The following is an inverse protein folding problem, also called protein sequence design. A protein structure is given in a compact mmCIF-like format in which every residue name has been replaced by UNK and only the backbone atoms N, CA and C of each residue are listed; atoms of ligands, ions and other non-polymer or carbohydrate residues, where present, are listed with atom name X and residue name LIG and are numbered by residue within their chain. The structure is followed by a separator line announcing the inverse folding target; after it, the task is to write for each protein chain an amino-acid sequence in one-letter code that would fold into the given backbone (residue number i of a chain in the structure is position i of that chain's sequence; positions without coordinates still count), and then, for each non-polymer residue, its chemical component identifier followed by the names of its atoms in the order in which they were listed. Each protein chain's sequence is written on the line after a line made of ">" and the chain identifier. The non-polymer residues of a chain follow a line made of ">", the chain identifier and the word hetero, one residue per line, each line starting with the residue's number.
data_IF_677836685685
#
_entry.id   IF_677836685685
#
_cell.length_a   1.000
_cell.length_b   1.000
_cell.length_c   1.000
_cell.angle_alpha   90.00
_cell.angle_beta   90.00
_cell.angle_gamma   90.00
#
_symmetry.space_group_name_H-M   'P 1'
#
loop_
_entity.id
_entity.type
_entity.pdbx_description
1 polymer ?
#
# COMPACT_ATOMS: atom_id res chain seq x y z
N UNK A 1 24.64 2.50 -12.44
CA UNK A 1 23.45 1.49 -12.68
C UNK A 1 22.80 2.73 -13.88
N UNK A 2 22.92 2.50 -14.62
CA UNK A 2 21.98 3.81 -15.29
C UNK A 2 21.02 2.91 -15.70
N UNK A 3 19.65 3.16 -14.86
CA UNK A 3 18.27 2.91 -15.49
C UNK A 3 17.96 3.52 -17.29
N UNK A 4 17.99 2.41 -17.99
CA UNK A 4 18.19 3.02 -19.41
C UNK A 4 16.42 3.32 -19.89
N UNK A 5 16.19 4.46 -19.83
CA UNK A 5 14.51 4.91 -19.74
C UNK A 5 14.63 4.74 -21.25
N UNK A 6 14.32 3.65 -21.74
CA UNK A 6 13.42 2.56 -22.57
C UNK A 6 12.12 3.10 -22.43
N UNK A 7 11.34 3.82 -22.89
CA UNK A 7 9.91 4.12 -23.28
C UNK A 7 9.59 2.84 -23.52
N UNK A 8 9.43 1.74 -22.33
CA UNK A 8 8.39 0.90 -23.06
C UNK A 8 7.30 0.72 -24.01
N UNK A 9 8.01 0.33 -25.65
CA UNK A 9 7.20 1.02 -26.30
C UNK A 9 5.83 -0.22 -26.11
N UNK A 10 4.50 0.94 -25.50
CA UNK A 10 3.29 0.38 -25.37
C UNK A 10 2.97 -0.21 -27.05
N UNK A 11 3.18 -1.25 -27.09
CA UNK A 11 2.94 -1.84 -28.31
C UNK A 11 1.76 -2.14 -28.41
N UNK A 12 0.81 -1.29 -29.07
CA UNK A 12 -0.98 -1.80 -29.24
C UNK A 12 -1.92 -0.24 -28.95
N UNK A 13 -3.05 -0.89 -29.74
CA UNK A 13 -4.09 0.18 -29.78
C UNK A 13 -4.74 -0.41 -28.32
N UNK A 14 -5.37 0.55 -27.57
CA UNK A 14 -6.05 0.21 -26.54
C UNK A 14 -7.86 -0.61 -26.93
N UNK A 15 -7.87 -1.21 -26.76
CA UNK A 15 -9.19 -1.91 -26.75
C UNK A 15 -10.08 -1.71 -25.60
N UNK A 16 -9.56 -1.89 -24.31
CA UNK A 16 -10.47 -1.62 -22.99
C UNK A 16 -10.10 -1.12 -22.14
N UNK A 17 -10.52 -0.40 -21.19
CA UNK A 17 -10.11 -0.41 -19.47
C UNK A 17 -10.34 -0.65 -18.46
N UNK A 18 -10.03 -0.83 -17.18
CA UNK A 18 -10.66 -1.73 -16.12
C UNK A 18 -9.87 -0.43 -14.58
N UNK A 19 -10.30 -0.33 -13.96
CA UNK A 19 -9.99 -0.32 -12.67
C UNK A 19 -9.19 -1.68 -11.29
N UNK A 20 -9.28 -2.11 -11.96
CA UNK A 20 -8.53 -3.36 -11.14
C UNK A 20 -7.68 -4.54 -12.49
N UNK A 21 -6.87 -4.95 -11.81
CA UNK A 21 -5.67 -5.93 -12.42
C UNK A 21 -6.80 -6.92 -12.86
N UNK A 22 -7.52 -7.74 -11.93
CA UNK A 22 -8.21 -8.88 -12.08
C UNK A 22 -9.03 -8.67 -13.09
N UNK A 23 -9.99 -7.45 -13.22
CA UNK A 23 -10.42 -7.39 -14.42
C UNK A 23 -9.82 -6.82 -15.35
N UNK A 24 -8.83 -6.88 -15.49
CA UNK A 24 -7.66 -6.54 -17.29
C UNK A 24 -7.53 -7.89 -17.23
N UNK A 25 -6.96 -8.87 -16.44
CA UNK A 25 -6.73 -10.07 -16.55
C UNK A 25 -7.98 -10.78 -16.93
N UNK A 26 -9.35 -10.97 -16.40
CA UNK A 26 -10.33 -11.18 -17.09
C UNK A 26 -10.77 -11.16 -18.42
N UNK A 27 -10.65 -9.99 -19.21
CA UNK A 27 -10.61 -9.56 -20.72
C UNK A 27 -9.48 -9.77 -21.34
N UNK A 28 -7.89 -10.51 -20.85
CA UNK A 28 -6.71 -11.00 -21.57
C UNK A 28 -7.62 -12.72 -21.81
N UNK A 29 -7.99 -12.87 -21.03
CA UNK A 29 -8.87 -14.45 -20.93
C UNK A 29 -9.52 -14.48 -21.69
N UNK A 30 -10.44 -13.74 -22.05
CA UNK A 30 -11.44 -13.52 -23.20
C UNK A 30 -11.43 -13.40 -24.48
N UNK A 31 -10.11 -12.43 -24.50
CA UNK A 31 -9.26 -12.54 -26.01
C UNK A 31 -8.46 -13.16 -26.49
N UNK A 32 -7.63 -14.33 -25.75
CA UNK A 32 -7.16 -15.62 -25.85
C UNK A 32 -8.41 -16.66 -25.82
N UNK A 33 -9.14 -16.56 -25.87
CA UNK A 33 -10.50 -17.62 -25.96
C UNK A 33 -10.93 -17.22 -27.28
N UNK A 34 -11.13 -15.96 -27.61
CA UNK A 34 -10.85 -15.74 -29.19
C UNK A 34 -9.98 -15.72 -30.11
N UNK A 35 -9.30 -16.68 -29.98
CA UNK A 35 -8.00 -16.75 -30.47
C UNK A 35 -7.36 -15.63 -31.07
N UNK A 36 -7.13 -14.70 -30.22
CA UNK A 36 -6.00 -13.98 -30.51
C UNK A 36 -4.66 -14.22 -29.76
N UNK A 37 -3.36 -14.17 -30.24
CA UNK A 37 -1.92 -14.70 -29.90
C UNK A 37 -1.88 -13.49 -28.46
N UNK A 38 -1.52 -14.54 -27.28
CA UNK A 38 -1.33 -13.69 -26.04
C UNK A 38 -0.21 -13.04 -26.05
N UNK A 39 1.09 -13.26 -27.39
CA UNK A 39 2.06 -12.07 -27.27
C UNK A 39 1.57 -10.84 -27.72
N UNK A 40 0.41 -11.16 -28.71
CA UNK A 40 -0.25 -9.57 -28.97
C UNK A 40 -1.03 -8.72 -27.92
N UNK A 41 -0.94 -9.10 -27.05
CA UNK A 41 -1.96 -8.34 -25.74
C UNK A 41 -1.10 -8.08 -24.75
N UNK A 42 -1.07 -6.65 -24.44
CA UNK A 42 -0.53 -5.98 -23.10
C UNK A 42 -1.36 -5.71 -22.23
N UNK A 43 -1.12 -5.87 -20.76
CA UNK A 43 -1.60 -5.07 -19.78
C UNK A 43 -0.76 -3.59 -19.21
N UNK A 44 -1.18 -2.72 -19.51
CA UNK A 44 -0.28 -1.84 -19.20
C UNK A 44 -0.79 -0.69 -18.12
N UNK A 45 -0.36 -0.74 -16.57
CA UNK A 45 -1.07 0.24 -15.72
C UNK A 45 -0.65 1.46 -15.83
N UNK A 46 -1.18 2.12 -15.33
CA UNK A 46 -1.59 3.80 -15.91
C UNK A 46 -1.72 4.85 -14.22
N UNK A 47 -1.09 5.99 -14.03
CA UNK A 47 -1.15 6.53 -12.85
C UNK A 47 -0.55 6.01 -11.80
N UNK A 48 0.75 5.00 -12.10
CA UNK A 48 1.23 4.66 -10.76
C UNK A 48 1.87 5.45 -9.74
N UNK A 49 1.28 5.07 -8.75
CA UNK A 49 1.21 5.56 -7.53
C UNK A 49 2.15 4.52 -6.17
N UNK A 50 3.55 5.06 -5.65
CA UNK A 50 4.15 4.72 -4.83
C UNK A 50 3.24 5.11 -3.49
N UNK A 51 2.72 3.89 -3.17
CA UNK A 51 2.33 3.66 -1.60
C UNK A 51 3.09 3.39 -0.66
N UNK A 52 4.34 4.29 0.32
CA UNK A 52 4.48 3.88 1.33
C UNK A 52 4.00 3.30 2.48
N UNK A 53 3.42 2.17 2.94
CA UNK A 53 2.66 1.95 4.28
C UNK A 53 3.52 1.63 5.42
N UNK A 54 3.00 2.38 6.12
CA UNK A 54 3.97 2.15 7.33
C UNK A 54 3.38 1.02 8.61
N UNK A 55 4.32 0.05 8.05
CA UNK A 55 3.67 -1.06 8.88
C UNK A 55 4.11 -1.64 10.33
N UNK A 56 4.74 -0.54 10.83
CA UNK A 56 4.42 -0.54 12.63
C UNK A 56 5.91 0.52 13.16
N UNK A 57 6.30 0.27 14.17
CA UNK A 57 7.45 0.89 14.80
C UNK A 57 8.39 -0.41 14.83
N UNK A 58 9.65 -0.05 14.33
CA UNK A 58 10.63 -0.52 14.10
C UNK A 58 11.37 -1.19 15.32
N UNK A 59 10.79 -2.02 15.79
CA UNK A 59 10.99 -2.24 16.85
C UNK A 59 12.06 -3.87 17.63
N UNK A 60 12.81 -3.65 18.59
CA UNK A 60 13.81 -4.97 19.10
C UNK A 60 12.68 -5.88 19.33
N UNK A 61 11.57 -5.55 20.16
CA UNK A 61 10.74 -6.30 20.27
C UNK A 61 10.39 -7.30 19.56
N UNK A 62 10.03 -6.81 18.06
CA UNK A 62 9.59 -7.84 17.28
C UNK A 62 10.56 -8.07 16.69
N UNK A 63 11.85 -8.02 16.12
CA UNK A 63 12.88 -8.65 15.57
C UNK A 63 13.02 -10.06 16.46
N UNK A 64 13.11 -9.72 17.91
CA UNK A 64 13.42 -10.66 18.85
C UNK A 64 12.12 -11.73 18.92
N UNK A 65 10.97 -11.49 18.57
CA UNK A 65 9.88 -12.84 18.55
C UNK A 65 10.14 -13.22 16.99
N UNK A 66 10.30 -12.49 16.04
CA UNK A 66 10.56 -13.35 14.70
C UNK A 66 12.11 -14.11 14.40
N UNK A 67 12.52 -13.16 15.31
CA UNK A 67 14.07 -14.31 15.46
C UNK A 67 13.70 -15.79 16.41
N UNK A 68 13.61 -15.36 17.23
CA UNK A 68 12.76 -16.23 18.03
C UNK A 68 11.45 -17.70 17.31
N UNK A 69 10.75 -17.11 16.93
CA UNK A 69 10.17 -17.91 15.80
C UNK A 69 11.09 -18.87 14.35
N UNK A 70 11.62 -18.38 13.80
CA UNK A 70 12.85 -18.77 13.16
C UNK A 70 13.83 -19.62 13.58
N UNK A 71 14.50 -19.27 14.97
CA UNK A 71 14.97 -19.75 15.77
C UNK A 71 14.37 -20.94 16.36
N UNK A 72 13.14 -21.55 16.52
CA UNK A 72 12.38 -22.41 16.94
C UNK A 72 12.46 -23.53 15.79
N UNK A 73 12.32 -23.20 14.63
CA UNK A 73 12.83 -24.23 13.48
C UNK A 73 13.86 -24.53 13.48
N UNK A 74 15.21 -23.82 13.57
CA UNK A 74 16.17 -24.27 13.83
C UNK A 74 16.71 -25.14 14.59
N UNK A 75 16.24 -24.93 15.84
CA UNK A 75 16.31 -24.98 17.22
C UNK A 75 15.55 -26.99 17.19
N UNK A 76 14.40 -26.60 16.49
CA UNK A 76 13.81 -28.15 16.25
C UNK A 76 14.76 -28.84 15.43
N UNK A 77 15.24 -28.38 14.37
CA UNK A 77 16.15 -29.29 13.25
C UNK A 77 17.50 -29.99 14.25
N UNK A 78 17.98 -29.24 15.09
CA UNK A 78 19.33 -29.72 15.56
C UNK A 78 18.91 -30.78 16.52
N UNK A 79 17.89 -30.15 17.47
CA UNK A 79 17.11 -30.91 18.46
C UNK A 79 17.22 -32.34 18.39
N UNK A 80 16.66 -32.90 16.53
CA UNK A 80 15.84 -33.58 16.07
C UNK A 80 17.02 -34.78 15.42
N UNK A 81 18.13 -33.86 15.11
CA UNK A 81 19.65 -34.44 14.68
C UNK A 81 20.21 -35.43 15.84
N UNK A 82 20.08 -34.22 17.16
CA UNK A 82 20.73 -34.95 18.02
C UNK A 82 20.15 -35.82 19.27
N UNK A 83 18.97 -36.11 19.22
CA UNK A 83 18.43 -37.04 19.48
C UNK A 83 18.62 -38.47 18.57
N UNK A 84 18.52 -38.36 17.49
CA UNK A 84 18.84 -39.17 16.70
C UNK A 84 20.12 -40.11 16.82
N UNK A 85 21.07 -39.19 16.98
CA UNK A 85 22.37 -39.00 17.26
C UNK A 85 22.46 -40.24 18.59
N UNK A 86 21.69 -39.92 19.63
CA UNK A 86 21.90 -40.06 21.02
C UNK A 86 20.84 -41.23 21.21
N UNK A 87 20.77 -42.54 21.44
CA UNK A 87 20.27 -43.53 21.94
C UNK A 87 19.01 -43.70 22.91
N UNK A 88 19.82 -42.92 23.99
CA UNK A 88 19.30 -42.54 25.10
C UNK A 88 19.87 -41.35 25.98
N UNK A 89 19.01 -40.33 24.70
CA UNK A 89 18.61 -38.93 24.86
C UNK A 89 17.55 -38.67 25.93
N UNK A 90 17.93 -37.53 27.03
CA UNK A 90 16.71 -37.47 27.92
C UNK A 90 15.91 -36.49 26.72
N UNK A 91 14.93 -36.65 27.22
CA UNK A 91 13.99 -35.30 26.35
C UNK A 91 14.34 -33.79 27.30
N UNK A 92 14.87 -33.44 28.45
CA UNK A 92 15.86 -32.62 28.67
C UNK A 92 16.71 -31.85 27.86
N UNK A 93 17.49 -32.65 27.62
CA UNK A 93 18.41 -32.72 25.96
C UNK A 93 17.73 -31.87 24.91
N UNK A 94 16.92 -33.22 24.61
CA UNK A 94 16.33 -32.40 23.35
C UNK A 94 15.41 -30.68 24.00
N UNK A 95 14.29 -30.55 24.95
CA UNK A 95 14.57 -29.29 25.08
C UNK A 95 15.59 -28.18 25.13
N UNK A 96 16.95 -28.72 25.82
CA UNK A 96 18.19 -27.67 25.98
C UNK A 96 18.22 -27.32 24.91
N UNK A 97 18.92 -28.02 23.53
CA UNK A 97 19.26 -27.95 22.45
C UNK A 97 18.30 -26.93 21.55
N UNK A 98 16.99 -27.01 22.01
CA UNK A 98 15.94 -26.30 20.88
C UNK A 98 16.08 -24.65 21.34
N UNK A 99 15.89 -24.94 22.61
CA UNK A 99 16.17 -23.11 23.37
C UNK A 99 17.36 -22.65 23.12
N UNK A 100 18.40 -23.48 23.03
CA UNK A 100 19.85 -22.32 22.31
C UNK A 100 19.50 -21.97 20.88
N UNK A 101 18.64 -23.11 20.51
CA UNK A 101 18.62 -22.61 18.79
C UNK A 101 17.67 -21.73 18.83
N UNK A 102 16.56 -21.48 19.53
CA UNK A 102 15.74 -20.19 19.68
C UNK A 102 17.00 -19.22 20.30
N UNK A 103 17.61 -18.94 21.27
CA UNK A 103 18.27 -18.46 21.96
C UNK A 103 19.02 -17.46 20.59
N UNK A 104 19.82 -18.61 19.89
CA UNK A 104 20.84 -18.08 18.99
C UNK A 104 19.77 -17.32 17.98
N UNK A 105 18.62 -17.88 17.26
CA UNK A 105 18.08 -17.41 16.33
C UNK A 105 17.59 -16.08 16.51
N UNK A 106 17.35 -15.73 17.91
CA UNK A 106 16.94 -14.31 18.60
C UNK A 106 18.25 -13.58 17.99
N UNK A 107 19.29 -13.68 19.12
CA UNK A 107 20.66 -13.18 18.57
C UNK A 107 20.58 -12.65 17.32
N UNK A 108 20.71 -13.69 16.28
CA UNK A 108 21.07 -13.30 14.88
C UNK A 108 20.09 -12.56 14.22
N UNK A 109 18.71 -12.86 14.65
CA UNK A 109 17.83 -11.63 14.17
C UNK A 109 17.84 -10.11 14.78
N UNK A 110 18.48 -10.41 15.85
CA UNK A 110 18.81 -8.99 16.78
C UNK A 110 20.02 -8.17 16.06
N UNK A 111 21.01 -9.00 16.12
CA UNK A 111 22.03 -8.73 15.28
C UNK A 111 21.77 -7.74 13.78
N UNK A 112 21.14 -8.72 13.04
CA UNK A 112 20.52 -8.50 11.26
C UNK A 112 20.04 -6.49 11.80
N UNK A 113 19.12 -6.87 12.47
CA UNK A 113 17.98 -5.61 12.90
C UNK A 113 18.78 -4.49 13.06
N UNK A 114 20.04 -4.69 14.01
CA UNK A 114 20.59 -3.73 14.59
C UNK A 114 21.59 -2.92 13.02
N UNK A 115 21.91 -3.61 12.32
CA UNK A 115 22.67 -3.22 11.13
C UNK A 115 21.11 -2.86 10.33
N UNK A 116 20.22 -3.38 9.97
CA UNK A 116 19.43 -2.89 8.94
C UNK A 116 19.00 -1.32 9.80
N UNK A 117 18.75 -1.27 11.12
CA UNK A 117 17.59 -0.21 11.78
C UNK A 117 18.39 0.77 11.73
N UNK A 118 19.82 0.95 11.03
CA UNK A 118 20.37 2.61 11.45
C UNK A 118 20.15 3.55 10.64
N UNK A 119 19.08 3.55 10.19
CA UNK A 119 18.64 5.27 9.30
C UNK A 119 16.98 4.98 9.67
N UNK A 120 16.20 4.42 10.11
CA UNK A 120 14.42 4.00 10.32
C UNK A 120 14.13 3.90 11.28
N UNK A 121 13.03 4.64 11.94
CA UNK A 121 12.33 4.25 13.33
C UNK A 121 11.17 3.19 12.82
N UNK A 122 10.77 2.89 11.11
CA UNK A 122 9.85 2.99 11.06
C UNK A 122 9.54 1.68 9.56
N UNK A 123 9.11 0.66 10.21
CA UNK A 123 8.91 -0.64 9.14
C UNK A 123 7.77 0.09 8.08
N UNK A 124 8.26 0.14 7.10
CA UNK A 124 7.90 0.68 5.26
C UNK A 124 7.84 -0.67 4.14
N UNK A 125 6.59 -0.92 3.58
CA UNK A 125 6.68 -1.43 2.47
C UNK A 125 6.28 -0.65 1.42
N UNK A 126 7.16 -0.52 0.49
CA UNK A 126 6.49 0.55 -0.41
C UNK A 126 6.19 -0.32 -1.76
N UNK A 127 4.68 -0.33 -2.14
CA UNK A 127 3.85 -1.34 -2.87
C UNK A 127 3.93 -0.30 -4.11
N UNK A 128 3.47 -0.46 -5.60
CA UNK A 128 3.37 0.25 -6.85
C UNK A 128 1.79 -0.21 -7.50
N UNK A 129 1.08 0.70 -6.94
CA UNK A 129 -0.35 0.40 -7.66
C UNK A 129 -0.24 1.55 -8.38
N UNK A 130 -1.81 1.27 -9.84
CA UNK A 130 -2.21 1.66 -10.73
C UNK A 130 -3.41 2.11 -10.27
N UNK A 131 -3.71 3.23 -11.13
CA UNK A 131 -5.41 3.72 -10.74
C UNK A 131 -6.15 3.28 -11.14
N UNK A 132 -5.61 2.76 -13.26
CA UNK A 132 -6.24 2.00 -14.02
C UNK A 132 -5.55 1.39 -14.78
N UNK A 133 -6.05 0.16 -15.21
CA UNK A 133 -5.53 -0.61 -16.33
C UNK A 133 -5.90 -0.39 -17.41
N UNK A 134 -4.92 -0.42 -18.44
CA UNK A 134 -5.80 -0.88 -20.29
C UNK A 134 -5.21 -1.98 -20.49
N UNK A 135 -6.20 -2.56 -21.44
CA UNK A 135 -5.49 -3.70 -22.29
C UNK A 135 -5.54 -3.15 -23.62
N UNK A 136 -4.49 -3.44 -24.11
CA UNK A 136 -3.85 -3.04 -25.62
C UNK A 136 -3.55 -4.35 -26.43
N UNK A 137 -3.86 -3.85 -27.69
CA UNK A 137 -3.60 -5.02 -28.57
C UNK A 137 -2.97 -4.74 -29.65
N UNK A 138 -2.07 -5.79 -30.64
CA UNK A 138 -1.51 -4.90 -31.67
C UNK A 138 -2.41 -4.93 -32.82
N UNK A 139 -2.25 -3.47 -33.47
CA UNK A 139 -2.93 -3.06 -34.65
C UNK A 139 -3.61 -4.32 -35.85
N UNK A 140 -2.47 -5.42 -35.85
CA UNK A 140 -3.35 -6.53 -36.88
C UNK A 140 -4.83 -7.25 -36.20
N UNK A 141 -4.63 -6.95 -34.80
CA UNK A 141 -6.02 -7.90 -34.02
C UNK A 141 -6.86 -7.27 -33.37
N UNK A 142 -6.64 -5.71 -33.54
CA UNK A 142 -8.02 -4.69 -32.68
C UNK A 142 -8.92 -4.84 -33.29
N UNK A 143 -9.60 -5.26 -34.37
CA UNK A 143 -10.53 -5.27 -35.08
C UNK A 143 -11.63 -6.51 -34.51
N UNK A 144 -10.85 -7.55 -34.18
CA UNK A 144 -11.24 -8.91 -33.78
C UNK A 144 -11.51 -8.70 -31.97
N UNK A 145 -10.15 -8.25 -31.35
CA UNK A 145 -10.63 -7.83 -30.04
C UNK A 145 -11.34 -6.71 -29.42
N UNK A 146 -12.07 -5.94 -30.30
CA UNK A 146 -13.06 -4.99 -30.06
C UNK A 146 -14.28 -6.02 -29.91
N UNK A 147 -14.54 -6.87 -31.08
CA UNK A 147 -15.63 -7.70 -31.35
C UNK A 147 -15.46 -9.37 -30.47
N UNK A 148 -14.74 -9.51 -29.91
CA UNK A 148 -14.41 -10.08 -28.85
C UNK A 148 -15.57 -10.29 -27.41
N UNK A 149 -14.60 -8.61 -27.21
CA UNK A 149 -15.14 -8.26 -25.80
C UNK A 149 -16.16 -7.35 -26.27
N UNK A 150 -16.87 -7.09 -26.78
CA UNK A 150 -18.10 -6.30 -27.53
C UNK A 150 -18.02 -4.80 -26.51
N UNK A 151 -16.90 -3.90 -26.74
CA UNK A 151 -16.67 -3.14 -26.50
C UNK A 151 -16.69 -2.24 -28.05
N UNK A 152 -17.52 -0.87 -27.77
CA UNK A 152 -17.74 0.11 -28.62
C UNK A 152 -16.48 0.90 -28.94
N UNK A 153 -16.05 0.81 -30.26
CA UNK A 153 -14.63 1.87 -30.47
C UNK A 153 -14.61 2.92 -29.25
N UNK A 154 -13.64 2.98 -28.29
CA UNK A 154 -13.44 4.13 -27.49
C UNK A 154 -13.28 5.73 -28.59
N UNK A 155 -14.47 6.57 -28.79
CA UNK A 155 -14.09 8.01 -28.87
C UNK A 155 -12.67 8.19 -28.58
N UNK A 156 -11.92 8.73 -29.67
CA UNK A 156 -10.72 9.13 -28.68
C UNK A 156 -11.26 10.50 -28.25
N UNK A 157 -10.94 10.56 -26.80
CA UNK A 157 -11.30 11.17 -25.57
C UNK A 157 -11.15 12.82 -26.20
N UNK A 158 -11.30 13.58 -26.78
CA UNK A 158 -11.30 15.38 -27.33
C UNK A 158 -9.96 15.13 -25.87
N UNK A 159 -8.91 16.07 -25.55
CA UNK A 159 -8.56 16.47 -24.19
C UNK A 159 -9.58 17.88 -24.36
N UNK A 160 -10.25 17.92 -23.60
CA UNK A 160 -10.90 18.72 -23.00
C UNK A 160 -9.88 19.97 -22.06
N UNK A 161 -9.45 20.30 -22.80
CA UNK A 161 -8.77 21.69 -22.62
C UNK A 161 -9.84 22.62 -22.01
N UNK A 162 -9.62 22.94 -20.86
CA UNK A 162 -10.67 23.66 -20.17
C UNK A 162 -10.12 25.39 -20.92
N UNK A 163 -10.85 25.84 -22.38
CA UNK A 163 -10.37 27.10 -23.42
C UNK A 163 -10.68 28.05 -22.10
N UNK A 164 -10.12 29.39 -21.52
CA UNK A 164 -10.39 29.84 -20.59
C UNK A 164 -10.77 30.65 -21.64
N UNK A 165 -12.12 31.24 -22.01
CA UNK A 165 -13.04 32.50 -22.62
C UNK A 165 -12.37 33.61 -22.15
N UNK A 166 -11.28 33.76 -22.62
CA UNK A 166 -10.68 35.04 -22.42
C UNK A 166 -8.96 35.21 -23.47
N UNK A 167 -8.11 36.10 -23.35
CA UNK A 167 -7.38 36.16 -23.57
C UNK A 167 -6.43 36.45 -22.00
N UNK A 168 -5.03 35.53 -22.18
CA UNK A 168 -4.21 35.76 -20.80
C UNK A 168 -4.06 37.05 -20.48
N UNK A 169 -4.97 37.69 -19.46
CA UNK A 169 -4.25 38.96 -18.41
C UNK A 169 -3.12 38.43 -17.51
N UNK A 170 -1.90 38.79 -18.25
CA UNK A 170 -0.27 39.00 -17.44
C UNK A 170 -0.08 40.50 -17.10
N UNK A 171 -0.54 40.07 -15.31
CA UNK A 171 -0.05 41.05 -14.62
C UNK A 171 -1.48 41.69 -13.68
N UNK A 172 -2.20 41.36 -13.50
CA UNK A 172 -3.24 41.58 -12.56
C UNK A 172 -3.36 40.62 -11.36
N UNK A 173 -2.56 41.51 -10.21
CA UNK A 173 -2.58 41.06 -8.76
C UNK A 173 -4.08 40.74 -8.58
N UNK A 174 -4.08 39.39 -7.70
CA UNK A 174 -5.09 39.42 -7.24
C UNK A 174 -5.56 40.10 -5.55
N UNK A 175 -6.36 41.10 -5.83
CA UNK A 175 -6.75 41.84 -4.61
C UNK A 175 -7.27 40.78 -3.54
N UNK A 176 -7.19 40.90 -2.10
CA UNK A 176 -7.51 39.83 -1.52
C UNK A 176 -9.21 40.61 -0.94
N UNK A 177 -9.89 39.41 -1.24
CA UNK A 177 -11.48 39.84 -1.20
C UNK A 177 -11.55 40.44 0.13
N UNK A 178 -12.14 41.78 0.35
CA UNK A 178 -12.86 42.31 1.46
C UNK A 178 -13.81 41.78 1.83
N UNK A 179 -13.57 41.45 3.50
CA UNK A 179 -14.73 40.84 4.15
C UNK A 179 -15.89 41.56 3.99
N UNK A 180 -17.11 40.90 4.59
CA UNK A 180 -18.42 41.11 4.29
C UNK A 180 -18.52 42.62 5.31
N UNK A 181 -18.71 43.63 4.85
CA UNK A 181 -19.10 44.95 5.82
C UNK A 181 -20.83 44.82 6.16
N UNK A 182 -20.95 44.27 7.37
CA UNK A 182 -22.53 44.27 7.48
C UNK A 182 -22.74 45.93 8.24
N UNK A 183 -24.24 46.27 7.68
CA UNK A 183 -24.78 47.55 7.97
C UNK A 183 -24.89 47.86 9.37
N UNK A 184 -24.25 49.16 10.01
CA UNK A 184 -24.46 49.63 11.18
C UNK A 184 -24.41 50.77 10.43
N UNK A 185 -25.85 52.54 10.66
CA UNK A 185 -26.12 53.22 10.72
C UNK A 185 -25.16 53.86 12.19
N UNK A 186 -24.36 55.13 11.38
CA UNK A 186 -23.87 56.21 12.44
C UNK A 186 -25.29 57.55 12.16
N UNK A 187 -25.53 58.37 12.91
CA UNK A 187 -24.36 59.14 13.99
C UNK A 187 -25.28 59.76 15.20
N UNK A 188 -23.81 60.47 16.36
CA UNK A 188 -24.72 61.38 17.15
C UNK A 188 -23.56 61.60 18.20
N UNK A 189 -23.23 63.15 18.60
CA UNK A 189 -21.97 63.51 19.40
C UNK A 189 -22.38 63.77 20.39
N UNK A 190 -21.26 63.77 20.82
CA UNK A 190 -21.06 63.93 22.65
C UNK A 190 -19.20 63.91 22.67
N UNK A 191 -18.85 64.80 23.12
CA UNK A 191 -17.19 64.93 24.14
C UNK A 191 -18.06 65.16 25.52
N UNK A 192 -16.50 65.29 26.76
CA UNK A 192 -15.16 65.38 26.65
C UNK A 192 -14.51 64.37 28.25
N UNK A 193 -13.08 64.50 28.36
CA UNK A 193 -12.62 64.24 29.54
C UNK A 193 -11.81 62.45 29.45
N UNK A 194 -11.12 62.29 30.13
CA UNK A 194 -9.68 63.41 30.39
C UNK A 194 -8.39 62.22 30.47
N UNK A 195 -7.24 63.13 30.85
CA UNK A 195 -5.87 62.81 30.67
C UNK A 195 -5.45 61.48 31.56
N UNK A 196 -3.97 61.67 31.26
CA UNK A 196 -3.58 59.88 31.39
C UNK A 196 -3.02 59.51 32.79
N UNK A 197 -2.99 58.27 33.23
CA UNK A 197 -2.23 57.39 34.57
C UNK A 197 -1.17 56.92 34.04
N UNK A 198 -0.09 56.22 34.40
CA UNK A 198 0.88 55.44 33.89
C UNK A 198 1.38 53.87 34.49
N UNK A 199 2.34 53.25 34.32
CA UNK A 199 2.32 51.95 34.27
C UNK A 199 2.59 51.29 35.15
N UNK A 200 2.44 49.43 36.28
CA UNK A 200 3.34 49.16 35.82
C UNK A 200 3.67 47.54 35.40
N UNK A 201 4.77 46.58 35.31
CA UNK A 201 4.90 45.41 35.92
C UNK A 201 4.55 44.41 35.59
N UNK A 202 5.71 43.31 34.96
CA UNK A 202 5.66 42.21 35.74
C UNK A 202 5.28 40.91 34.96
N UNK A 203 5.74 39.84 34.15
CA UNK A 203 6.01 38.52 33.78
C UNK A 203 5.10 37.72 34.73
N UNK A 204 4.77 36.24 34.89
CA UNK A 204 4.93 34.96 33.27
C UNK A 204 4.76 34.66 32.87
N UNK A 205 5.36 33.65 31.99
CA UNK A 205 4.96 31.93 30.93
C UNK A 205 4.39 30.99 32.13
N UNK A 206 3.28 30.11 31.42
CA UNK A 206 3.83 28.60 31.48
C UNK A 206 4.63 27.78 30.91
N UNK A 207 5.01 26.89 31.64
CA UNK A 207 5.85 25.52 31.12
C UNK A 207 4.97 24.54 30.53
N UNK A 208 5.94 23.66 30.35
CA UNK A 208 4.79 22.03 29.66
C UNK A 208 4.04 21.44 30.43
N UNK A 209 2.39 20.89 30.08
CA UNK A 209 2.10 20.29 31.03
C UNK A 209 1.81 18.63 29.88
N UNK A 210 2.38 17.93 30.54
CA UNK A 210 2.69 15.94 30.84
C UNK A 210 1.20 15.98 30.01
N UNK A 211 0.96 14.89 29.40
CA UNK A 211 -0.24 14.37 29.00
C UNK A 211 -0.50 13.03 29.17
N UNK A 212 -1.36 12.75 29.85
CA UNK A 212 -1.24 10.71 29.98
C UNK A 212 -1.48 9.95 28.83
N UNK A 213 -1.08 8.32 28.76
CA UNK A 213 -1.46 7.85 27.85
C UNK A 213 -2.75 6.99 27.50
N UNK A 214 -3.47 7.07 26.24
CA UNK A 214 -4.94 5.83 26.39
C UNK A 214 -4.75 4.21 26.45
N UNK A 215 -5.40 4.01 26.85
CA UNK A 215 -4.87 2.14 26.90
C UNK A 215 -5.14 1.47 26.24
N UNK A 216 -4.67 0.12 26.69
CA UNK A 216 -4.34 -1.30 25.59
C UNK A 216 -5.57 -1.46 25.31
N UNK A 217 -5.58 -1.84 24.12
CA UNK A 217 -7.06 -2.73 23.29
C UNK A 217 -5.77 -4.19 23.46
N UNK A 218 -6.95 -4.71 23.90
CA UNK A 218 -6.53 -6.45 23.78
C UNK A 218 -6.75 -7.29 22.54
N UNK A 219 -6.33 -8.12 23.03
CA UNK A 219 -6.76 -9.14 21.54
C UNK A 219 -7.91 -9.69 20.98
N UNK A 220 -8.33 -9.21 20.06
CA UNK A 220 -9.92 -9.60 19.02
C UNK A 220 -9.35 -10.82 18.72
N UNK A 221 -10.62 -12.25 18.83
CA UNK A 221 -10.61 -13.28 18.34
C UNK A 221 -11.00 -13.48 17.26
N UNK A 222 -10.20 -14.34 16.64
CA UNK A 222 -11.16 -15.10 15.73
C UNK A 222 -11.96 -14.45 14.15
N UNK A 223 -10.72 -14.24 13.17
CA UNK A 223 -11.56 -14.09 11.71
C UNK A 223 -10.44 -14.71 10.75
N UNK A 224 -11.61 -16.08 10.70
CA UNK A 224 -11.06 -17.76 9.80
C UNK A 224 -11.70 -17.26 8.40
N UNK A 225 -10.02 -17.53 7.47
CA UNK A 225 -9.85 -17.48 6.62
C UNK A 225 -10.65 -18.18 6.18
N UNK A 226 -11.79 -18.32 4.79
CA UNK A 226 -12.05 -19.60 3.76
C UNK A 226 -11.02 -20.41 2.92
N UNK A 227 -10.10 -21.37 3.40
CA UNK A 227 -9.10 -22.04 2.76
C UNK A 227 -9.91 -22.03 1.39
N UNK A 228 -8.37 -22.29 0.51
CA UNK A 228 -8.62 -22.79 -0.91
C UNK A 228 -9.22 -24.26 -0.71
N UNK A 229 -10.86 -24.37 -1.61
CA UNK A 229 -11.48 -25.31 -2.23
C UNK A 229 -10.74 -26.04 -3.39
N UNK A 230 -10.29 -27.17 -3.11
CA UNK A 230 -9.28 -27.74 -3.85
C UNK A 230 -11.13 -28.35 -5.26
N UNK A 231 -10.20 -28.32 -6.46
CA UNK A 231 -11.06 -28.62 -7.23
C UNK A 231 -10.85 -30.04 -7.38
N UNK A 232 -12.53 -30.66 -7.01
CA UNK A 232 -12.90 -32.08 -7.58
C UNK A 232 -12.05 -32.95 -8.28
N UNK A 233 -11.82 -34.23 -8.25
CA UNK A 233 -10.89 -35.15 -9.07
C UNK A 233 -12.57 -35.46 -10.00
N UNK A 234 -12.16 -35.99 -10.73
CA UNK A 234 -13.56 -36.17 -11.74
C UNK A 234 -13.70 -38.14 -11.33
N UNK A 235 -14.89 -38.07 -10.85
CA UNK A 235 -15.53 -39.57 -10.55
C UNK A 235 -15.58 -40.48 -11.70
N UNK A 236 -14.62 -41.44 -12.11
CA UNK A 236 -15.12 -42.52 -13.54
C UNK A 236 -16.80 -43.00 -13.50
N UNK A 237 -17.30 -42.99 -14.88
CA UNK A 237 -18.78 -43.46 -14.48
C UNK A 237 -19.02 -44.76 -14.33
N UNK A 238 -19.92 -44.73 -13.41
CA UNK A 238 -20.20 -46.06 -13.16
C UNK A 238 -20.69 -46.92 -14.06
N UNK A 239 -20.09 -48.32 -14.28
CA UNK A 239 -20.44 -49.60 -14.91
C UNK A 239 -21.94 -50.26 -14.53
N UNK A 240 -22.76 -49.73 -15.39
CA UNK A 240 -23.96 -50.58 -15.88
C UNK A 240 -24.10 -52.08 -15.66
N UNK A 241 -25.06 -52.34 -14.41
CA UNK A 241 -25.56 -53.91 -14.43
C UNK A 241 -25.93 -54.68 -15.52
N UNK A 242 -25.17 -56.13 -15.58
CA UNK A 242 -25.84 -56.78 -16.41
C UNK A 242 -25.90 -57.91 -15.20
#
# INVERSE_FOLDING_TARGET
>A
MSMMGGTPAVTGEKVAEYASYEAAQKAVSTLISADIPAREIAIVGYGLRSVETVTGRLGYATAARTGAINGILLGLIFSLIFVFGTPDAAIQLFLGVMLVGVAIGMMMSLVMFALVRRRRDFASVTQVVADHYEVTVQASSIHRARGALNVAPARPATPTTPVPDGPPRYGERIDPVPAPTGDRPAPGPAAPTGTPAGPPSGSPAPGPVDAPLPPAVGPVPGGEAPGPEAPGTPEPPASDPR
#
